data_IF_743174179407
#
_entry.id   IF_743174179407
#
_cell.length_a   1.000
_cell.length_b   1.000
_cell.length_c   1.000
_cell.angle_alpha   90.00
_cell.angle_beta   90.00
_cell.angle_gamma   90.00
#
_symmetry.space_group_name_H-M   'P 1'
#
loop_
_entity.id
_entity.type
_entity.pdbx_description
1 polymer ?
#
# COMPACT_ATOMS: atom_id res chain seq x y z
N UNK A 1 -29.17 12.41 -42.42
CA UNK A 1 -30.11 11.49 -42.02
C UNK A 1 -29.76 10.14 -41.30
N UNK A 2 -29.85 9.80 -40.20
CA UNK A 2 -29.64 8.91 -39.62
C UNK A 2 -30.03 7.45 -40.17
N UNK A 3 -29.46 6.92 -39.89
CA UNK A 3 -29.60 5.01 -40.25
C UNK A 3 -30.81 4.48 -39.81
N UNK A 4 -32.19 4.10 -40.23
CA UNK A 4 -33.55 3.94 -39.25
C UNK A 4 -33.07 2.38 -38.27
N UNK A 5 -31.85 1.90 -39.26
CA UNK A 5 -31.24 0.77 -38.74
C UNK A 5 -30.10 0.09 -38.79
N UNK A 6 -29.21 0.66 -37.85
CA UNK A 6 -27.54 0.57 -37.95
C UNK A 6 -27.36 -1.06 -37.89
N UNK A 7 -26.49 -1.74 -38.08
CA UNK A 7 -25.58 -2.43 -37.52
C UNK A 7 -24.62 -2.75 -37.00
N UNK A 8 -24.39 -3.06 -35.55
CA UNK A 8 -23.68 -3.04 -34.56
C UNK A 8 -22.16 -3.29 -34.79
N UNK A 9 -22.06 -4.37 -35.86
CA UNK A 9 -20.39 -4.70 -36.56
C UNK A 9 -20.39 -3.38 -36.88
N UNK A 10 -21.04 -2.86 -38.26
CA UNK A 10 -20.68 -2.03 -38.81
C UNK A 10 -19.74 -0.28 -38.27
N UNK A 11 -20.79 -0.25 -37.21
CA UNK A 11 -20.63 0.78 -36.29
C UNK A 11 -19.02 0.81 -35.75
N UNK A 12 -18.99 -0.74 -35.11
CA UNK A 12 -17.58 -0.84 -34.45
C UNK A 12 -16.00 -0.79 -35.10
N UNK A 13 -16.72 -1.19 -36.53
CA UNK A 13 -15.32 -1.29 -37.30
C UNK A 13 -14.91 -0.01 -37.91
N UNK A 14 -15.74 1.19 -38.10
CA UNK A 14 -15.62 2.44 -37.97
C UNK A 14 -15.29 2.94 -37.06
N UNK A 15 -15.96 2.76 -35.84
CA UNK A 15 -14.62 3.63 -34.67
C UNK A 15 -13.38 2.45 -34.49
N UNK A 16 -13.16 1.73 -35.10
CA UNK A 16 -12.06 0.98 -34.86
C UNK A 16 -11.18 1.83 -35.62
N UNK A 17 -11.35 2.03 -37.24
CA UNK A 17 -10.65 3.15 -38.26
C UNK A 17 -10.73 4.09 -37.60
N UNK A 18 -11.50 4.88 -37.53
CA UNK A 18 -11.30 6.11 -36.80
C UNK A 18 -12.32 6.81 -35.95
N UNK A 19 -11.89 7.23 -34.75
CA UNK A 19 -12.64 7.29 -33.61
C UNK A 19 -13.66 8.28 -34.04
N UNK A 20 -14.82 7.63 -33.80
CA UNK A 20 -16.36 8.77 -33.94
C UNK A 20 -16.72 8.23 -35.29
N UNK A 21 -16.59 7.43 -36.04
CA UNK A 21 -16.60 7.11 -37.44
C UNK A 21 -18.06 6.64 -37.14
N UNK A 22 -18.43 5.52 -36.31
CA UNK A 22 -19.16 4.83 -36.21
C UNK A 22 -20.35 5.46 -34.94
N UNK A 23 -19.93 6.67 -34.38
CA UNK A 23 -21.00 7.23 -33.84
C UNK A 23 -21.83 8.28 -35.04
N UNK A 24 -21.18 8.64 -35.91
CA UNK A 24 -21.33 9.63 -36.68
C UNK A 24 -22.54 8.28 -37.96
N UNK A 25 -21.98 7.61 -37.88
CA UNK A 25 -23.01 6.18 -38.76
C UNK A 25 -24.14 6.31 -38.59
N UNK A 26 -24.11 6.13 -36.52
CA UNK A 26 -25.30 5.86 -35.97
C UNK A 26 -26.13 7.39 -35.84
N UNK A 27 -25.62 8.52 -36.32
CA UNK A 27 -26.42 9.22 -36.39
C UNK A 27 -26.25 11.04 -34.78
N UNK A 28 -25.05 10.12 -34.39
CA UNK A 28 -24.44 11.20 -33.44
C UNK A 28 -23.91 12.13 -33.81
N UNK A 29 -23.47 12.85 -34.87
CA UNK A 29 -22.17 14.08 -34.90
C UNK A 29 -21.57 14.63 -34.40
N UNK A 30 -22.54 15.25 -33.27
CA UNK A 30 -21.83 15.77 -32.57
C UNK A 30 -20.66 14.81 -31.36
N UNK A 31 -21.09 13.99 -31.04
CA UNK A 31 -20.25 13.03 -30.21
C UNK A 31 -19.27 12.31 -31.10
N UNK A 32 -19.25 11.88 -32.17
CA UNK A 32 -18.62 11.20 -33.43
C UNK A 32 -17.26 12.30 -33.84
N UNK A 33 -18.29 14.02 -33.58
CA UNK A 33 -16.82 15.01 -34.05
C UNK A 33 -15.76 15.31 -32.88
N UNK A 34 -16.47 15.24 -31.74
CA UNK A 34 -15.83 15.42 -30.18
C UNK A 34 -14.55 13.95 -30.60
N UNK A 35 -15.18 13.04 -30.25
CA UNK A 35 -14.30 11.58 -30.62
C UNK A 35 -13.39 11.70 -31.91
N UNK A 36 -13.35 12.32 -32.96
CA UNK A 36 -12.47 12.57 -33.81
C UNK A 36 -11.10 13.39 -33.47
N UNK A 37 -11.75 14.87 -33.30
CA UNK A 37 -11.21 15.50 -32.40
C UNK A 37 -10.16 15.35 -31.08
N UNK A 38 -10.50 13.97 -30.42
CA UNK A 38 -9.71 13.64 -29.27
C UNK A 38 -8.38 12.77 -30.03
N UNK A 39 -8.72 12.47 -31.08
CA UNK A 39 -7.95 11.01 -31.71
C UNK A 39 -6.92 12.27 -32.63
N UNK A 40 -7.28 13.07 -33.17
CA UNK A 40 -6.66 13.99 -33.99
C UNK A 40 -5.90 14.69 -33.14
N UNK A 41 -5.73 15.21 -31.75
CA UNK A 41 -4.95 15.40 -31.12
C UNK A 41 -4.31 14.64 -30.35
N UNK A 42 -4.49 13.51 -30.34
CA UNK A 42 -3.58 12.68 -29.45
C UNK A 42 -2.59 12.49 -31.09
N UNK A 43 -2.88 11.85 -31.82
CA UNK A 43 -2.27 11.92 -32.92
C UNK A 43 -0.82 12.82 -33.60
N UNK A 44 -1.25 13.78 -33.14
CA UNK A 44 -0.20 15.34 -33.17
C UNK A 44 0.06 15.22 -31.73
N UNK A 45 -0.10 14.94 -30.73
CA UNK A 45 0.94 14.50 -29.72
C UNK A 45 2.03 13.68 -29.47
N UNK A 46 1.02 12.35 -30.23
CA UNK A 46 1.86 11.17 -30.50
C UNK A 46 3.21 11.61 -31.48
N UNK A 47 3.32 12.28 -32.36
CA UNK A 47 4.46 12.78 -33.45
C UNK A 47 5.23 13.98 -32.69
N UNK A 48 4.65 14.57 -32.15
CA UNK A 48 5.60 15.85 -31.78
C UNK A 48 5.84 15.74 -30.29
N UNK A 49 5.36 14.86 -29.16
CA UNK A 49 5.83 15.14 -27.79
C UNK A 49 5.85 13.99 -27.25
N UNK A 50 5.25 12.69 -27.98
CA UNK A 50 5.32 11.23 -27.46
C UNK A 50 6.23 10.53 -27.78
N UNK A 51 6.64 10.40 -29.47
CA UNK A 51 7.49 10.06 -30.07
C UNK A 51 8.94 9.96 -29.48
N UNK A 52 9.86 10.26 -29.10
CA UNK A 52 10.67 10.71 -28.91
C UNK A 52 11.31 10.22 -27.40
N UNK A 53 9.77 10.29 -26.33
CA UNK A 53 9.88 9.69 -25.48
C UNK A 53 10.00 8.38 -24.96
N UNK A 54 9.29 7.96 -26.10
CA UNK A 54 8.65 6.20 -26.05
C UNK A 54 10.03 5.60 -27.03
N UNK A 55 10.73 6.53 -27.73
CA UNK A 55 12.01 5.51 -28.32
C UNK A 55 13.19 5.58 -27.06
N UNK A 56 13.03 6.92 -26.48
CA UNK A 56 13.85 6.80 -25.45
C UNK A 56 14.01 5.74 -24.17
N UNK A 57 12.49 5.61 -23.90
CA UNK A 57 12.52 4.59 -23.12
C UNK A 57 13.09 3.19 -22.84
N UNK A 58 13.06 2.90 -24.51
CA UNK A 58 13.56 1.71 -25.38
C UNK A 58 15.02 1.86 -25.18
N UNK A 59 15.11 2.46 -25.56
CA UNK A 59 16.89 2.86 -25.71
C UNK A 59 17.50 3.27 -24.92
N UNK A 60 16.96 3.89 -23.80
CA UNK A 60 17.63 4.83 -22.83
C UNK A 60 18.61 5.93 -23.16
N UNK A 61 19.04 6.13 -24.55
CA UNK A 61 20.07 6.80 -25.07
C UNK A 61 18.81 8.18 -25.40
N UNK A 62 20.14 9.42 -25.52
CA UNK A 62 19.55 11.08 -25.71
C UNK A 62 18.56 10.67 -26.95
N UNK A 63 17.76 11.31 -26.59
CA UNK A 63 16.65 11.83 -28.09
C UNK A 63 16.50 12.90 -27.86
N UNK A 64 15.99 13.84 -28.92
CA UNK A 64 15.80 14.94 -29.16
C UNK A 64 16.27 16.07 -27.77
N UNK A 65 15.55 16.68 -27.31
CA UNK A 65 16.06 17.71 -26.26
C UNK A 65 16.12 16.59 -24.78
N UNK A 66 15.84 15.67 -24.66
CA UNK A 66 16.14 14.94 -23.54
C UNK A 66 17.78 14.03 -23.58
N UNK A 67 18.67 15.37 -23.03
CA UNK A 67 20.19 14.96 -22.88
C UNK A 67 20.31 14.28 -22.00
N UNK A 68 19.65 13.80 -20.78
CA UNK A 68 19.74 13.03 -19.09
C UNK A 68 18.63 11.96 -19.31
N UNK A 69 19.60 10.73 -19.67
CA UNK A 69 18.50 9.25 -19.40
C UNK A 69 17.33 9.25 -18.42
N UNK A 70 17.55 9.76 -16.98
CA UNK A 70 16.71 9.99 -16.22
C UNK A 70 15.50 10.40 -16.60
N UNK A 71 15.57 12.05 -17.40
CA UNK A 71 14.45 12.45 -17.80
C UNK A 71 13.85 11.70 -19.14
N UNK A 72 14.78 11.00 -19.43
CA UNK A 72 14.00 9.91 -20.64
C UNK A 72 12.93 8.94 -19.88
N UNK A 73 13.50 8.10 -18.92
CA UNK A 73 12.96 7.02 -18.25
C UNK A 73 11.40 7.47 -17.79
N UNK A 74 11.59 9.19 -16.87
CA UNK A 74 10.33 9.50 -16.61
C UNK A 74 9.89 10.07 -18.04
N UNK A 75 9.95 10.52 -18.82
CA UNK A 75 9.29 11.44 -19.86
C UNK A 75 8.08 9.87 -20.44
N UNK A 76 9.17 8.99 -20.53
CA UNK A 76 8.71 7.77 -21.06
C UNK A 76 7.89 6.92 -20.70
N UNK A 77 8.06 6.59 -19.44
CA UNK A 77 6.88 6.16 -18.75
C UNK A 77 5.54 7.34 -18.47
N UNK A 78 5.96 8.23 -18.46
CA UNK A 78 4.58 8.89 -18.91
C UNK A 78 4.14 9.01 -20.13
N UNK A 79 4.61 9.10 -20.71
CA UNK A 79 4.13 8.67 -22.14
C UNK A 79 3.24 7.44 -22.57
N UNK A 80 4.36 6.66 -21.95
CA UNK A 80 3.39 5.08 -21.77
C UNK A 80 1.72 4.86 -21.30
N UNK A 81 2.22 5.97 -20.33
CA UNK A 81 0.25 6.08 -19.85
C UNK A 81 -0.62 6.91 -20.46
N UNK A 82 0.03 8.29 -20.96
CA UNK A 82 -1.06 8.78 -21.90
C UNK A 82 -1.32 7.88 -23.15
N UNK A 83 -0.43 6.91 -23.80
CA UNK A 83 -0.95 5.76 -24.77
C UNK A 83 -1.61 5.27 -24.24
N UNK A 84 -1.97 4.31 -23.10
CA UNK A 84 -2.66 3.09 -22.23
C UNK A 84 -4.14 4.19 -22.13
N UNK A 85 -3.88 5.15 -21.75
CA UNK A 85 -5.23 5.77 -21.51
C UNK A 85 -5.24 6.29 -23.03
N UNK A 86 -5.08 6.43 -24.17
CA UNK A 86 -5.56 6.56 -25.85
C UNK A 86 -6.14 5.90 -25.79
N UNK A 87 -5.10 4.57 -25.53
CA UNK A 87 -5.84 2.76 -26.28
C UNK A 87 -7.38 2.47 -25.00
N UNK A 88 -7.58 2.95 -24.04
CA UNK A 88 -8.35 2.60 -23.22
C UNK A 88 -9.89 3.67 -23.68
N UNK A 89 -9.12 4.61 -24.08
CA UNK A 89 -10.61 5.60 -24.20
C UNK A 89 -10.81 5.47 -26.27
N UNK A 90 -10.16 4.39 -26.92
CA UNK A 90 -10.57 4.03 -28.35
C UNK A 90 -10.86 2.96 -28.50
N UNK A 91 -10.70 1.80 -27.38
CA UNK A 91 -11.67 0.84 -27.34
C UNK A 91 -13.17 1.17 -26.97
N UNK A 92 -13.24 1.75 -26.01
CA UNK A 92 -14.10 2.72 -25.43
C UNK A 92 -15.03 3.13 -26.05
N UNK A 93 -15.02 3.56 -26.87
CA UNK A 93 -15.70 4.63 -28.45
C UNK A 93 -16.15 3.30 -28.98
N UNK A 94 -15.08 2.38 -29.56
CA UNK A 94 -15.64 1.34 -29.95
C UNK A 94 -16.95 0.74 -29.70
N UNK A 95 -16.50 0.25 -28.06
CA UNK A 95 -17.77 -0.46 -27.51
C UNK A 95 -19.20 0.14 -27.69
N UNK A 96 -18.75 1.85 -27.50
CA UNK A 96 -19.84 2.76 -27.19
C UNK A 96 -20.79 2.33 -28.77
N UNK A 97 -20.03 2.69 -29.82
CA UNK A 97 -20.29 2.77 -31.45
C UNK A 97 -21.15 1.65 -31.41
N UNK A 98 -20.83 0.29 -30.87
CA UNK A 98 -21.38 -1.14 -31.20
C UNK A 98 -22.93 -0.99 -30.49
N UNK A 99 -22.69 -0.96 -29.39
CA UNK A 99 -23.66 -0.98 -28.09
C UNK A 99 -24.57 0.29 -28.51
N UNK A 100 -24.54 1.37 -29.01
CA UNK A 100 -25.35 2.52 -29.25
C UNK A 100 -25.93 1.78 -30.64
N UNK A 101 -25.24 1.49 -31.74
CA UNK A 101 -25.87 0.78 -32.61
C UNK A 101 -27.33 -0.54 -32.97
N UNK A 102 -26.89 -1.33 -31.81
CA UNK A 102 -27.42 -2.58 -31.06
C UNK A 102 -29.31 -1.96 -30.10
N UNK A 103 -28.60 -0.76 -29.46
CA UNK A 103 -29.94 0.08 -29.01
C UNK A 103 -30.49 0.55 -29.92
N UNK A 104 -30.13 1.41 -30.91
CA UNK A 104 -31.20 1.96 -32.04
C UNK A 104 -31.88 0.43 -32.22
N UNK A 105 -30.97 -0.15 -32.84
CA UNK A 105 -31.68 -1.25 -33.41
C UNK A 105 -32.56 -1.65 -32.66
N UNK A 106 -32.92 -2.30 -31.43
CA UNK A 106 -33.74 -2.94 -30.20
C UNK A 106 -34.30 -2.15 -30.12
N UNK A 107 -34.89 -0.89 -30.13
CA UNK A 107 -35.43 0.35 -29.88
C UNK A 107 -36.64 0.33 -31.69
N UNK A 108 -36.26 0.08 -32.62
CA UNK A 108 -36.96 0.12 -33.93
C UNK A 108 -37.74 -1.12 -33.69
N UNK A 109 -37.28 -2.09 -32.82
CA UNK A 109 -38.25 -3.45 -33.29
C UNK A 109 -39.29 -3.19 -31.70
N UNK A 110 -39.26 -2.10 -30.93
CA UNK A 110 -40.36 -2.23 -29.92
C UNK A 110 -41.78 -1.39 -30.59
N UNK A 111 -43.15 -1.62 -30.26
CA UNK A 111 -44.27 -0.65 -30.30
C UNK A 111 -44.32 0.78 -30.00
N UNK A 112 -45.25 1.63 -31.18
CA UNK A 112 -44.79 2.93 -30.93
C UNK A 112 -44.92 3.74 -29.58
N UNK A 113 -45.64 3.39 -29.01
CA UNK A 113 -46.34 3.75 -27.40
C UNK A 113 -45.00 3.22 -26.29
N UNK A 114 -44.93 2.75 -26.56
CA UNK A 114 -43.25 2.04 -25.61
C UNK A 114 -42.03 2.50 -26.09
N UNK A 115 -42.16 3.38 -27.19
CA UNK A 115 -40.82 3.89 -27.78
C UNK A 115 -40.64 5.17 -27.23
N UNK A 116 -42.12 5.96 -26.92
CA UNK A 116 -41.92 7.03 -26.11
C UNK A 116 -41.43 7.40 -25.07
N UNK A 117 -42.34 6.26 -23.88
CA UNK A 117 -42.21 6.49 -22.44
C UNK A 117 -40.22 6.52 -22.46
N UNK A 118 -39.37 5.58 -23.34
CA UNK A 118 -37.87 5.59 -22.85
C UNK A 118 -37.28 6.56 -23.25
N UNK A 119 -37.64 7.28 -23.34
CA UNK A 119 -36.90 8.60 -24.25
C UNK A 119 -35.64 9.80 -23.23
N UNK A 120 -37.26 10.08 -21.69
CA UNK A 120 -36.35 10.47 -21.26
C UNK A 120 -35.40 9.54 -19.93
N UNK A 121 -34.95 8.72 -20.49
CA UNK A 121 -33.82 8.10 -19.23
C UNK A 121 -32.39 8.38 -20.32
N UNK A 122 -32.50 9.01 -21.26
CA UNK A 122 -31.40 9.16 -21.46
C UNK A 122 -30.85 10.14 -20.90
N UNK A 123 -30.04 10.48 -19.72
CA UNK A 123 -28.84 11.96 -19.66
C UNK A 123 -27.65 10.91 -19.49
N UNK A 124 -26.88 11.17 -20.23
CA UNK A 124 -25.35 10.29 -20.47
C UNK A 124 -24.69 11.46 -19.48
N UNK A 125 -25.36 12.93 -19.42
CA UNK A 125 -24.68 13.59 -18.52
C UNK A 125 -24.84 13.37 -16.82
N UNK A 126 -25.78 12.56 -16.59
CA UNK A 126 -26.11 12.17 -15.13
C UNK A 126 -25.30 10.95 -14.56
N UNK A 127 -24.81 10.41 -15.62
CA UNK A 127 -24.26 9.17 -14.75
C UNK A 127 -22.73 9.29 -15.08
N UNK A 128 -22.52 10.58 -15.74
CA UNK A 128 -20.94 11.15 -15.95
C UNK A 128 -20.25 12.32 -14.50
N UNK A 129 -21.41 12.69 -14.26
CA UNK A 129 -21.31 13.93 -13.13
C UNK A 129 -20.52 13.21 -11.79
N UNK A 130 -21.00 12.15 -11.01
CA UNK A 130 -19.72 11.52 -10.00
C UNK A 130 -18.29 11.38 -10.48
N UNK A 131 -18.23 11.05 -11.87
CA UNK A 131 -17.12 10.81 -12.92
C UNK A 131 -16.10 11.94 -12.55
N UNK A 132 -16.70 13.42 -12.84
CA UNK A 132 -16.19 14.63 -12.99
C UNK A 132 -15.63 15.45 -11.60
N UNK A 133 -16.49 14.97 -10.59
CA UNK A 133 -16.13 15.31 -9.02
C UNK A 133 -14.84 14.52 -8.59
N UNK A 134 -14.95 12.95 -9.07
CA UNK A 134 -13.63 12.47 -8.79
C UNK A 134 -12.75 12.63 -9.61
N UNK A 135 -12.51 12.85 -10.73
CA UNK A 135 -11.60 13.17 -11.44
C UNK A 135 -10.18 14.14 -11.30
N UNK A 136 -10.63 15.02 -10.22
CA UNK A 136 -9.31 16.13 -10.34
C UNK A 136 -8.60 15.10 -8.98
N UNK A 137 -9.01 14.40 -8.18
CA UNK A 137 -8.32 13.51 -6.90
C UNK A 137 -8.12 12.25 -8.22
N UNK A 138 -8.41 11.46 -8.64
CA UNK A 138 -8.03 10.59 -9.59
C UNK A 138 -6.75 11.28 -9.94
N UNK A 139 -6.78 12.15 -10.77
CA UNK A 139 -5.40 12.58 -11.69
C UNK A 139 -4.41 12.73 -10.65
N UNK A 140 -4.64 13.75 -9.16
CA UNK A 140 -3.49 14.03 -8.17
C UNK A 140 -2.66 12.90 -7.85
N UNK A 141 -3.74 11.18 -7.59
CA UNK A 141 -3.44 10.41 -6.88
C UNK A 141 -2.37 9.71 -8.48
N UNK A 142 -3.22 10.21 -9.27
CA UNK A 142 -1.98 9.05 -10.48
C UNK A 142 -0.53 9.57 -10.68
N UNK A 143 -0.39 11.32 -10.61
CA UNK A 143 0.91 12.18 -11.05
C UNK A 143 1.43 11.65 -9.63
N UNK A 144 1.08 11.62 -8.25
CA UNK A 144 1.51 11.19 -7.06
C UNK A 144 2.20 10.17 -6.78
N UNK A 145 1.25 9.23 -7.11
CA UNK A 145 1.06 7.19 -6.48
C UNK A 145 1.56 6.38 -7.66
N UNK A 146 1.08 6.75 -9.10
CA UNK A 146 1.25 5.37 -9.65
C UNK A 146 2.68 5.90 -10.45
N UNK A 147 2.95 7.25 -10.85
CA UNK A 147 3.96 7.41 -11.91
C UNK A 147 5.09 6.89 -11.27
N UNK A 148 5.77 8.01 -9.99
CA UNK A 148 6.57 7.50 -8.70
C UNK A 148 6.69 5.73 -8.82
N UNK A 149 5.64 4.95 -8.67
CA UNK A 149 5.83 3.54 -8.42
C UNK A 149 5.97 2.85 -9.75
N UNK A 150 5.54 3.48 -10.71
CA UNK A 150 5.70 2.59 -11.90
C UNK A 150 7.39 2.59 -12.49
N UNK A 151 7.74 4.47 -12.03
CA UNK A 151 9.14 4.46 -12.40
C UNK A 151 10.28 3.81 -11.58
N UNK A 152 9.64 3.46 -10.44
CA UNK A 152 10.51 2.24 -8.96
C UNK A 152 10.41 1.53 -9.27
N UNK A 153 9.34 0.31 -10.45
CA UNK A 153 9.37 -1.09 -10.69
C UNK A 153 10.48 -0.71 -12.05
N UNK A 154 10.64 0.20 -13.35
CA UNK A 154 11.10 0.23 -14.19
C UNK A 154 12.57 0.12 -13.97
N UNK A 155 13.01 0.93 -12.98
CA UNK A 155 14.27 1.09 -11.96
C UNK A 155 15.13 -0.09 -11.84
N UNK A 156 13.86 -1.19 -11.67
CA UNK A 156 14.57 -1.93 -10.97
C UNK A 156 14.98 -3.19 -11.63
N UNK A 157 14.53 -2.95 -13.10
CA UNK A 157 15.17 -3.94 -14.60
C UNK A 157 16.46 -3.35 -15.07
N UNK A 158 16.96 -1.66 -14.40
CA UNK A 158 17.87 -1.31 -14.83
C UNK A 158 19.37 -1.26 -13.85
N UNK A 159 20.54 -1.01 -14.16
CA UNK A 159 21.58 -1.26 -13.58
C UNK A 159 21.70 0.45 -12.89
N UNK A 160 20.89 1.50 -12.93
CA UNK A 160 21.08 2.80 -12.46
C UNK A 160 21.57 2.68 -10.83
N UNK A 161 22.95 3.27 -10.71
CA UNK A 161 23.46 3.70 -9.42
C UNK A 161 24.20 4.50 -9.52
N UNK A 162 24.97 5.24 -8.28
CA UNK A 162 25.94 6.25 -8.67
C UNK A 162 27.07 5.71 -9.44
N UNK A 163 27.66 5.21 -10.32
CA UNK A 163 28.39 4.81 -11.30
C UNK A 163 27.90 4.54 -12.37
N UNK A 164 26.58 4.22 -12.50
CA UNK A 164 25.72 4.12 -14.03
C UNK A 164 24.68 5.20 -13.69
N UNK A 165 25.09 6.27 -13.37
CA UNK A 165 24.74 7.67 -13.84
C UNK A 165 25.35 9.18 -14.29
N UNK A 166 24.15 9.56 -15.00
CA UNK A 166 25.28 11.15 -15.52
C UNK A 166 25.78 12.01 -14.09
N UNK A 167 26.83 12.18 -14.36
CA UNK A 167 27.84 12.58 -15.61
C UNK A 167 28.59 11.49 -15.67
N UNK A 168 29.06 10.27 -14.38
CA UNK A 168 29.66 9.12 -14.22
C UNK A 168 29.50 8.16 -15.30
N UNK A 169 28.19 8.08 -15.73
CA UNK A 169 28.37 6.55 -16.96
C UNK A 169 26.58 7.06 -17.35
N UNK A 170 25.91 5.95 -18.28
CA UNK A 170 24.96 5.70 -18.88
C UNK A 170 24.67 4.68 -18.02
N UNK A 171 23.34 4.43 -17.44
CA UNK A 171 22.55 3.26 -17.32
C UNK A 171 21.91 2.55 -18.25
N UNK A 172 21.62 1.14 -18.43
CA UNK A 172 20.90 0.52 -19.21
C UNK A 172 19.99 -0.49 -18.60
N UNK A 173 19.22 -1.85 -19.77
CA UNK A 173 17.98 -2.60 -19.24
C UNK A 173 19.34 -3.53 -18.98
N UNK A 174 19.22 -3.65 -17.66
CA UNK A 174 20.04 -5.40 -17.23
C UNK A 174 18.45 -6.49 -16.91
N UNK A 175 17.71 -5.97 -17.14
CA UNK A 175 16.51 -7.17 -16.98
C UNK A 175 16.30 -7.63 -16.27
N UNK A 176 16.54 -9.28 -15.67
CA UNK A 176 15.78 -9.80 -14.28
C UNK A 176 17.77 -9.44 -13.42
N UNK A 177 18.64 -9.29 -13.73
CA UNK A 177 19.94 -9.44 -12.81
C UNK A 177 19.52 -8.96 -11.57
N UNK A 178 18.89 -7.68 -11.32
CA UNK A 178 18.69 -7.54 -9.87
C UNK A 178 18.50 -8.39 -9.24
N UNK A 179 17.39 -8.97 -9.47
CA UNK A 179 16.53 -9.96 -8.95
C UNK A 179 17.49 -11.02 -8.70
N UNK A 180 18.41 -11.70 -10.12
CA UNK A 180 19.08 -12.69 -9.86
C UNK A 180 19.98 -12.33 -8.44
N UNK A 181 20.82 -10.93 -8.76
CA UNK A 181 21.81 -10.84 -7.72
C UNK A 181 20.77 -10.85 -6.31
N UNK A 182 20.05 -10.82 -6.30
CA UNK A 182 19.60 -10.40 -4.45
C UNK A 182 18.95 -12.27 -3.98
N UNK A 183 18.45 -13.17 -5.27
CA UNK A 183 17.80 -14.69 -5.17
C UNK A 183 19.23 -15.50 -4.87
N UNK A 184 20.18 -14.94 -5.92
CA UNK A 184 21.15 -16.25 -5.93
C UNK A 184 21.32 -16.75 -4.86
N UNK A 185 20.94 -18.22 -4.86
CA UNK A 185 21.86 -19.25 -3.75
C UNK A 185 22.91 -18.90 -3.23
N UNK A 186 23.54 -18.91 -1.85
CA UNK A 186 24.92 -18.71 -0.97
C UNK A 186 25.35 -17.64 -1.25
N UNK A 187 24.80 -16.72 -2.26
CA UNK A 187 25.06 -15.23 -2.31
C UNK A 187 25.16 -14.46 -0.09
N UNK A 188 26.09 -13.50 -0.64
CA UNK A 188 25.74 -12.62 0.45
C UNK A 188 24.40 -12.18 0.25
N UNK A 189 23.87 -11.43 -0.74
CA UNK A 189 22.66 -11.02 -0.89
C UNK A 189 21.93 -11.99 -0.13
N UNK A 190 21.48 -13.19 -0.82
CA UNK A 190 20.50 -13.93 0.22
C UNK A 190 20.21 -14.62 1.58
N UNK A 191 22.08 -14.32 1.69
CA UNK A 191 21.76 -14.73 2.97
C UNK A 191 21.36 -13.03 4.02
N UNK A 192 21.52 -11.81 3.61
CA UNK A 192 21.38 -10.83 4.16
C UNK A 192 19.74 -10.42 4.01
N UNK A 193 18.82 -10.94 2.60
CA UNK A 193 17.57 -11.14 2.44
C UNK A 193 17.23 -11.67 3.44
N UNK A 194 17.41 -13.06 3.52
CA UNK A 194 16.82 -14.16 4.59
C UNK A 194 17.20 -13.31 6.16
N UNK A 195 18.02 -13.04 6.43
CA UNK A 195 18.71 -12.35 8.20
C UNK A 195 17.65 -11.08 8.24
N UNK A 196 17.27 -10.32 7.45
CA UNK A 196 16.43 -8.87 7.28
C UNK A 196 14.93 -9.46 7.57
N UNK A 197 14.22 -10.26 6.71
CA UNK A 197 13.35 -10.95 6.54
C UNK A 197 13.07 -11.55 7.69
N UNK A 198 13.91 -12.98 8.22
CA UNK A 198 13.36 -13.15 9.57
C UNK A 198 13.35 -12.22 10.47
N UNK A 199 13.93 -11.13 11.00
CA UNK A 199 13.65 -10.14 11.81
C UNK A 199 12.01 -9.28 11.65
N UNK A 200 12.14 -8.90 10.00
CA UNK A 200 11.42 -8.35 9.53
C UNK A 200 9.78 -8.94 10.28
N UNK A 201 9.83 -10.64 10.27
CA UNK A 201 8.53 -11.30 10.64
C UNK A 201 8.36 -11.11 11.93
N UNK A 202 9.48 -11.28 12.48
CA UNK A 202 9.54 -11.70 14.14
C UNK A 202 9.35 -10.61 14.61
N UNK A 203 9.66 -9.41 14.21
CA UNK A 203 9.19 -7.89 14.81
C UNK A 203 7.59 -7.52 14.56
N UNK A 204 7.00 -7.89 13.25
CA UNK A 204 5.57 -7.66 12.96
C UNK A 204 4.65 -8.42 14.10
N UNK A 205 5.20 -9.81 14.04
CA UNK A 205 4.47 -10.97 15.30
C UNK A 205 5.07 -10.04 16.25
N UNK A 206 6.09 -10.17 17.22
CA UNK A 206 5.92 -10.08 18.26
C UNK A 206 5.48 -8.60 18.43
N UNK A 207 6.15 -7.76 18.28
CA UNK A 207 5.27 -6.15 18.07
C UNK A 207 4.13 -5.85 18.16
N UNK A 208 3.26 -6.87 17.42
CA UNK A 208 1.48 -7.09 17.42
C UNK A 208 1.56 -7.64 18.58
N UNK A 209 1.87 -9.07 18.65
CA UNK A 209 1.61 -9.97 19.98
C UNK A 209 1.45 -9.02 21.32
N UNK A 210 2.71 -8.37 21.29
CA UNK A 210 2.94 -8.06 22.64
C UNK A 210 2.34 -6.17 23.34
N UNK A 211 2.09 -5.80 21.59
CA UNK A 211 1.39 -4.29 21.84
C UNK A 211 -0.17 -4.73 22.24
N UNK A 212 -1.08 -5.94 21.26
CA UNK A 212 -2.20 -6.56 21.87
C UNK A 212 -2.06 -6.82 23.23
N UNK A 213 -0.94 -7.86 24.02
CA UNK A 213 -1.08 -8.27 25.29
C UNK A 213 -0.87 -6.88 26.18
N UNK A 214 -0.26 -5.93 26.06
CA UNK A 214 -0.11 -5.02 27.07
C UNK A 214 -1.22 -4.12 27.09
N UNK A 215 -2.09 -4.25 25.63
CA UNK A 215 -3.82 -3.35 26.02
C UNK A 215 -4.29 -4.37 26.34
N UNK A 216 -4.55 -5.34 25.89
CA UNK A 216 -5.58 -6.42 26.77
C UNK A 216 -5.20 -6.53 28.31
N UNK A 217 -4.24 -6.74 28.94
CA UNK A 217 -3.45 -6.78 30.53
C UNK A 217 -4.31 -5.63 30.70
N UNK A 218 -4.32 -4.33 29.91
CA UNK A 218 -4.69 -2.94 30.80
C UNK A 218 -6.23 -2.77 30.90
N UNK A 219 -6.78 -3.49 29.53
CA UNK A 219 -8.26 -3.20 29.20
C UNK A 219 -8.74 -3.88 29.98
N UNK A 220 -8.46 -5.29 30.62
CA UNK A 220 -9.44 -6.31 31.50
C UNK A 220 -9.09 -5.49 32.92
N UNK A 221 -7.91 -4.64 33.41
CA UNK A 221 -7.90 -4.46 34.71
C UNK A 221 -8.42 -3.29 34.96
N UNK A 222 -8.25 -2.59 33.57
CA UNK A 222 -9.41 -1.13 34.34
C UNK A 222 -10.68 -1.34 34.11
N UNK A 223 -11.36 -2.63 33.43
CA UNK A 223 -12.72 -3.04 33.49
C UNK A 223 -13.49 -3.51 34.88
N UNK A 224 -12.34 -3.75 35.83
CA UNK A 224 -12.96 -3.65 37.27
C UNK A 224 -13.50 -2.32 37.89
N UNK A 225 -14.48 -2.69 38.42
CA UNK A 225 -15.46 -1.77 38.93
C UNK A 225 -14.95 -1.34 39.97
N UNK A 226 -14.13 -2.00 41.12
CA UNK A 226 -13.86 -1.48 42.13
C UNK A 226 -12.02 -0.51 42.40
N UNK A 227 -11.67 -0.50 40.68
CA UNK A 227 -10.83 0.38 40.64
C UNK A 227 -11.37 2.07 41.12
N UNK A 228 -11.03 2.91 41.78
CA UNK A 228 -11.08 4.19 41.99
C UNK A 228 -10.56 4.80 41.09
N UNK A 229 -11.11 5.97 40.47
CA UNK A 229 -10.00 6.83 39.40
C UNK A 229 -9.58 6.32 38.22
N UNK A 230 -10.56 4.92 38.09
CA UNK A 230 -9.68 4.17 36.55
C UNK A 230 -10.29 5.62 35.44
N UNK A 231 -11.01 6.66 35.11
CA UNK A 231 -10.84 7.25 33.95
C UNK A 231 -9.99 8.20 34.11
N UNK A 232 -8.58 8.25 35.36
CA UNK A 232 -7.70 9.20 35.56
C UNK A 232 -6.75 8.05 35.10
N UNK A 233 -7.12 7.49 35.43
CA UNK A 233 -5.86 5.53 34.70
C UNK A 233 -5.55 5.69 33.44
N UNK A 234 -7.16 5.53 32.85
CA UNK A 234 -7.67 5.62 31.01
C UNK A 234 -6.74 6.90 30.91
N UNK A 235 -6.76 8.09 31.34
CA UNK A 235 -6.05 9.08 29.94
C UNK A 235 -5.01 9.34 30.60
N UNK A 236 -3.92 8.62 31.57
CA UNK A 236 -2.51 8.50 31.79
C UNK A 236 -2.14 7.93 30.77
N UNK A 237 -2.47 6.76 30.64
CA UNK A 237 -2.56 5.36 29.65
C UNK A 237 -2.65 5.83 28.47
N UNK A 238 -3.69 6.67 27.86
CA UNK A 238 -3.63 7.28 26.91
C UNK A 238 -2.27 8.62 26.29
N UNK A 239 -1.83 9.16 26.93
CA UNK A 239 -0.54 10.06 27.20
C UNK A 239 0.30 9.78 25.73
N UNK A 240 0.89 8.26 26.08
CA UNK A 240 1.67 8.41 24.69
C UNK A 240 1.28 8.76 23.25
N UNK A 241 -0.42 8.00 23.23
CA UNK A 241 -0.57 8.79 21.87
C UNK A 241 -1.04 10.25 22.00
N UNK A 242 -0.90 10.90 22.62
CA UNK A 242 -0.95 12.29 22.58
C UNK A 242 0.33 13.18 22.26
N UNK A 243 1.22 12.48 21.88
CA UNK A 243 2.79 12.54 21.72
C UNK A 243 2.86 12.64 20.26
N UNK A 244 3.16 13.06 19.81
CA UNK A 244 3.88 12.83 18.06
C UNK A 244 4.99 11.27 18.56
N UNK A 245 5.10 10.37 17.41
CA UNK A 245 5.40 9.49 17.62
C UNK A 245 6.92 9.28 17.49
N UNK A 246 7.46 10.40 16.72
CA UNK A 246 8.88 10.70 16.23
C UNK A 246 9.40 11.34 17.79
N UNK A 247 8.93 11.84 18.09
CA UNK A 247 8.98 12.97 19.97
C UNK A 247 9.34 11.70 20.36
N UNK A 248 8.51 10.45 20.93
CA UNK A 248 8.32 9.10 21.55
C UNK A 248 9.55 8.59 21.60
N UNK A 249 10.53 8.46 20.59
CA UNK A 249 11.18 7.58 19.66
C UNK A 249 12.54 8.21 19.93
N UNK A 250 12.53 9.83 19.89
CA UNK A 250 14.14 10.34 20.39
C UNK A 250 13.56 10.26 21.87
N UNK A 251 12.92 10.03 22.36
CA UNK A 251 13.15 10.20 23.92
C UNK A 251 13.47 9.00 24.22
N UNK A 252 12.88 7.56 24.26
CA UNK A 252 13.50 6.51 24.26
C UNK A 252 14.88 6.18 23.63
N UNK A 253 15.27 6.60 22.55
CA UNK A 253 16.83 6.92 21.92
C UNK A 253 18.00 7.10 22.94
N UNK A 254 17.09 8.58 23.53
CA UNK A 254 17.72 9.65 24.95
C UNK A 254 18.01 8.09 26.26
N UNK A 255 16.60 7.21 26.80
CA UNK A 255 16.08 6.80 27.62
C UNK A 255 17.63 5.15 27.20
N UNK A 256 17.67 4.61 26.43
CA UNK A 256 18.15 3.55 26.15
C UNK A 256 19.74 4.27 25.81
N UNK A 257 20.38 5.22 25.68
CA UNK A 257 21.46 5.70 25.44
C UNK A 257 22.16 4.81 26.54
N UNK A 258 23.82 4.15 26.05
CA UNK A 258 24.16 3.19 26.99
C UNK A 258 25.57 3.56 28.22
N UNK A 259 25.69 5.06 27.70
CA UNK A 259 26.63 5.62 28.98
C UNK A 259 26.04 6.47 29.64
N UNK A 260 25.24 7.72 29.76
CA UNK A 260 24.59 8.34 30.21
C UNK A 260 22.94 8.03 30.32
N UNK A 261 22.17 7.08 29.57
CA UNK A 261 21.08 6.72 29.71
C UNK A 261 20.30 6.54 30.78
N UNK A 262 19.08 7.16 31.46
CA UNK A 262 18.56 6.94 32.68
C UNK A 262 18.47 5.30 33.43
N UNK A 263 17.71 4.94 32.22
CA UNK A 263 17.71 2.80 32.59
C UNK A 263 19.42 2.43 32.63
N UNK A 264 20.16 2.61 32.29
CA UNK A 264 21.70 2.23 32.75
C UNK A 264 21.37 2.76 33.74
N UNK A 265 21.61 4.04 34.40
CA UNK A 265 21.82 4.76 35.52
C UNK A 265 21.18 3.76 36.53
N UNK A 266 19.49 3.47 36.34
CA UNK A 266 18.73 2.81 37.26
C UNK A 266 19.73 1.52 37.32
N UNK A 267 19.78 0.68 36.49
CA UNK A 267 20.49 -0.47 36.62
C UNK A 267 21.77 -0.50 36.92
N UNK A 268 22.40 0.04 37.11
CA UNK A 268 23.97 0.87 38.03
C UNK A 268 23.73 0.89 39.57
N UNK A 269 22.50 1.88 39.49
CA UNK A 269 22.41 2.10 40.91
C UNK A 269 21.92 0.49 41.94
N UNK A 270 21.02 -0.36 41.34
CA UNK A 270 20.79 -2.02 41.56
C UNK A 270 21.97 -2.50 41.69
N UNK A 271 23.27 -2.20 41.07
CA UNK A 271 24.48 -3.44 41.25
C UNK A 271 24.28 -4.36 39.97
N UNK A 272 23.47 -3.77 39.01
CA UNK A 272 23.44 -4.55 37.47
C UNK A 272 24.28 -3.66 36.49
N UNK A 273 24.52 -4.60 35.83
CA UNK A 273 25.88 -4.30 34.46
C UNK A 273 24.81 -3.62 33.74
N UNK A 274 25.74 -2.36 33.08
CA UNK A 274 25.22 -1.53 31.59
C UNK A 274 24.64 -2.32 30.61
N UNK A 275 23.62 -2.36 30.03
CA UNK A 275 22.90 -2.86 28.63
C UNK A 275 23.27 -1.91 27.83
N UNK A 276 24.48 -3.08 26.95
CA UNK A 276 24.28 -2.05 25.39
C UNK A 276 23.43 -2.55 24.53
N UNK A 277 22.77 -1.37 24.58
CA UNK A 277 21.16 -0.78 23.99
C UNK A 277 21.11 -1.35 22.73
N UNK A 278 22.20 -0.58 22.37
CA UNK A 278 22.92 0.07 20.88
C UNK A 278 23.40 -0.63 19.97
N UNK A 279 24.34 -1.58 21.16
CA UNK A 279 25.85 -1.63 20.18
C UNK A 279 25.68 -3.47 20.08
N UNK A 280 24.54 -3.77 20.74
CA UNK A 280 24.50 -5.54 20.93
C UNK A 280 23.13 -6.07 20.05
N UNK A 281 23.08 -7.39 18.78
CA UNK A 281 21.90 -7.24 18.22
C UNK A 281 20.64 -7.47 18.79
N UNK A 282 20.60 -8.25 20.37
CA UNK A 282 19.74 -8.99 20.96
C UNK A 282 18.91 -7.83 21.24
N UNK A 283 19.96 -6.50 22.01
CA UNK A 283 19.57 -5.67 23.02
C UNK A 283 18.78 -4.38 22.15
N UNK A 284 19.29 -4.24 21.14
CA UNK A 284 18.57 -3.48 19.91
C UNK A 284 17.44 -3.87 19.34
N UNK A 285 16.95 -5.17 19.12
CA UNK A 285 15.87 -5.75 19.21
C UNK A 285 14.71 -5.73 20.35
N UNK A 286 15.54 -5.60 21.62
CA UNK A 286 14.80 -5.77 22.76
C UNK A 286 13.84 -3.96 23.01
N UNK A 287 14.94 -2.97 22.54
CA UNK A 287 14.87 -2.14 22.81
C UNK A 287 13.81 -1.35 21.99
N UNK A 288 13.94 -1.59 20.58
CA UNK A 288 12.83 -1.78 19.39
C UNK A 288 11.20 -2.38 19.81
N UNK A 289 11.45 -3.50 20.25
CA UNK A 289 10.16 -3.96 20.51
C UNK A 289 9.52 -3.05 21.66
N UNK A 290 10.26 -2.93 22.67
CA UNK A 290 9.87 -2.01 24.01
C UNK A 290 9.63 -0.74 23.62
N UNK A 291 10.00 -0.14 22.48
CA UNK A 291 9.86 1.46 22.54
C UNK A 291 8.10 1.10 21.38
N UNK A 292 8.04 0.29 20.48
CA UNK A 292 6.96 -0.27 19.47
C UNK A 292 5.80 -0.58 20.81
N UNK A 293 5.71 -1.26 21.75
CA UNK A 293 4.75 -1.95 22.53
C UNK A 293 4.53 -0.03 23.56
N UNK A 294 5.11 0.78 23.63
CA UNK A 294 4.80 1.92 24.84
C UNK A 294 3.73 2.57 23.83
N UNK A 295 4.51 2.76 22.94
CA UNK A 295 4.03 3.50 21.52
C UNK A 295 2.51 2.89 21.08
N UNK A 296 2.40 1.76 21.33
CA UNK A 296 1.35 1.03 20.26
C UNK A 296 -0.05 0.51 21.49
N UNK A 297 0.27 0.16 22.84
CA UNK A 297 -0.53 0.10 24.01
C UNK A 297 -1.23 0.80 23.99
N UNK A 298 -1.75 2.15 23.99
CA UNK A 298 -2.99 3.14 24.15
C UNK A 298 -3.83 2.74 23.23
N UNK A 299 -3.63 2.62 21.64
CA UNK A 299 -4.19 2.18 20.50
C UNK A 299 -4.84 0.76 21.11
N UNK A 300 -3.96 -0.24 21.08
CA UNK A 300 -4.74 -1.61 21.60
C UNK A 300 -5.63 -1.51 23.37
N UNK A 301 -5.07 -0.45 24.01
CA UNK A 301 -5.80 -0.32 25.10
C UNK A 301 -7.75 -0.09 24.55
N UNK A 302 -7.52 1.16 23.40
CA UNK A 302 -8.67 1.70 23.54
C UNK A 302 -9.83 0.93 22.63
N UNK A 303 -9.09 0.19 21.44
CA UNK A 303 -9.80 -0.75 20.84
C UNK A 303 -10.56 -2.20 21.81
N UNK A 304 -9.42 -2.57 22.63
CA UNK A 304 -9.94 -4.11 23.17
C UNK A 304 -10.74 -3.31 24.35
N UNK A 305 -10.80 -2.36 25.02
CA UNK A 305 -11.91 -1.71 25.80
C UNK A 305 -13.20 -1.34 25.23
N UNK A 306 -12.97 -0.80 23.94
CA UNK A 306 -14.40 -0.94 23.32
C UNK A 306 -15.42 -2.16 22.77
N UNK A 307 -14.29 -3.21 22.20
CA UNK A 307 -14.78 -4.48 22.03
C UNK A 307 -15.12 -5.15 23.11
N UNK A 308 -14.85 -5.27 24.65
CA UNK A 308 -15.23 -5.74 25.88
C UNK A 308 -16.43 -4.92 26.01
N UNK A 309 -16.52 -3.51 26.41
CA UNK A 309 -17.65 -3.04 26.14
C UNK A 309 -18.92 -3.63 25.53
N UNK A 310 -18.86 -3.93 24.58
CA UNK A 310 -20.04 -4.34 23.14
C UNK A 310 -20.51 -5.73 23.79
N UNK A 311 -19.82 -6.52 24.73
CA UNK A 311 -20.54 -7.78 25.00
C UNK A 311 -21.49 -7.47 26.41
N UNK A 312 -22.78 -8.17 25.94
CA UNK A 312 -23.68 -7.61 27.39
C UNK A 312 -23.29 -8.17 28.33
N UNK A 313 -23.65 -8.29 29.91
CA UNK A 313 -23.78 -8.24 30.97
C UNK A 313 -24.55 -9.42 31.10
N UNK A 314 -25.53 -9.84 30.72
CA UNK A 314 -26.18 -10.76 30.34
C UNK A 314 -25.61 -12.23 30.26
N UNK A 315 -25.02 -12.40 29.45
CA UNK A 315 -24.10 -13.04 28.87
C UNK A 315 -22.81 -13.89 30.09
N UNK A 316 -22.61 -12.89 31.08
CA UNK A 316 -21.46 -12.80 32.14
C UNK A 316 -22.32 -13.39 32.92
N UNK A 317 -23.76 -13.22 33.68
CA UNK A 317 -24.95 -12.98 34.55
C UNK A 317 -25.15 -14.73 34.20
N UNK A 318 -25.99 -15.40 32.89
CA UNK A 318 -25.95 -16.56 32.64
C UNK A 318 -24.93 -17.77 33.40
N UNK A 319 -23.54 -16.87 32.89
CA UNK A 319 -22.40 -17.76 33.13
C UNK A 319 -22.09 -17.97 34.42
N UNK A 320 -22.26 -17.46 34.91
CA UNK A 320 -22.30 -17.17 36.81
C UNK A 320 -23.58 -18.23 37.59
N UNK A 321 -24.54 -17.83 36.91
CA UNK A 321 -25.45 -18.99 37.22
C UNK A 321 -25.51 -20.20 36.78
N UNK A 322 -24.59 -21.16 35.70
CA UNK A 322 -23.79 -21.97 35.09
C UNK A 322 -22.95 -22.18 35.59
N UNK A 323 -22.71 -21.96 36.78
CA UNK A 323 -20.95 -22.13 37.80
C UNK A 323 -19.79 -21.79 37.48
N UNK A 324 -19.34 -20.71 35.98
CA UNK A 324 -18.55 -21.34 35.29
C UNK A 324 -17.48 -19.82 36.22
N UNK A 325 -16.29 -20.42 36.35
CA UNK A 325 -14.97 -19.77 37.15
C UNK A 325 -14.95 -18.58 36.22
N UNK A 326 -13.97 -17.64 36.56
CA UNK A 326 -13.48 -16.33 36.50
C UNK A 326 -12.68 -16.63 34.76
N UNK A 327 -11.68 -17.61 35.15
CA UNK A 327 -11.13 -18.44 34.11
C UNK A 327 -11.80 -18.87 32.90
N UNK A 328 -12.89 -19.85 33.40
CA UNK A 328 -13.62 -20.08 32.14
C UNK A 328 -14.69 -19.26 31.16
N UNK A 329 -15.10 -17.87 31.86
CA UNK A 329 -15.75 -17.02 31.65
C UNK A 329 -14.96 -16.39 30.40
N UNK A 330 -13.65 -15.90 31.18
CA UNK A 330 -12.71 -15.48 30.22
C UNK A 330 -12.33 -16.22 28.97
N UNK A 331 -12.23 -17.61 28.99
CA UNK A 331 -11.69 -18.29 27.62
C UNK A 331 -12.25 -18.97 26.87
N UNK A 332 -14.13 -18.64 27.59
CA UNK A 332 -14.86 -19.36 26.84
C UNK A 332 -16.02 -18.57 26.04
N UNK A 333 -15.71 -17.71 26.79
CA UNK A 333 -16.99 -16.03 26.42
C UNK A 333 -16.46 -14.98 26.13
N UNK A 334 -15.44 -14.47 26.73
CA UNK A 334 -14.96 -13.21 26.76
C UNK A 334 -13.60 -12.90 25.77
N UNK A 335 -13.06 -14.38 25.42
CA UNK A 335 -11.60 -14.04 24.54
C UNK A 335 -12.43 -13.94 23.36
N UNK A 336 -13.13 -15.26 23.06
CA UNK A 336 -13.85 -15.66 21.53
C UNK A 336 -14.37 -14.48 21.05
N UNK A 337 -15.32 -14.02 21.70
CA UNK A 337 -15.95 -12.47 21.34
C UNK A 337 -14.91 -11.56 21.58
N UNK A 338 -14.13 -10.83 21.68
CA UNK A 338 -13.12 -10.10 21.63
C UNK A 338 -12.38 -10.45 20.55
N UNK A 339 -12.07 -11.51 20.00
CA UNK A 339 -11.49 -11.68 19.30
C UNK A 339 -11.98 -11.51 17.69
N UNK A 340 -13.15 -12.11 17.50
CA UNK A 340 -14.19 -12.08 16.49
C UNK A 340 -14.21 -10.26 16.06
N UNK A 341 -14.08 -9.34 16.72
CA UNK A 341 -14.33 -8.05 16.41
C UNK A 341 -12.93 -7.67 17.00
N UNK A 342 -11.77 -7.83 17.26
CA UNK A 342 -10.55 -7.47 17.17
C UNK A 342 -9.61 -8.07 15.91
N UNK A 343 -9.92 -9.60 15.65
CA UNK A 343 -8.92 -10.05 14.85
C UNK A 343 -8.41 -9.40 13.70
N UNK A 344 -9.67 -8.68 12.66
CA UNK A 344 -8.97 -8.37 11.57
C UNK A 344 -8.31 -6.56 11.67
N UNK A 345 -8.63 -5.96 13.05
CA UNK A 345 -7.71 -4.68 13.01
C UNK A 345 -6.16 -5.34 13.69
N UNK A 346 -5.96 -6.81 14.14
CA UNK A 346 -4.73 -7.08 14.05
C UNK A 346 -4.20 -7.13 13.31
N UNK A 347 -5.11 -8.30 12.39
CA UNK A 347 -4.16 -8.80 10.84
C UNK A 347 -3.96 -7.14 10.19
N UNK A 348 -4.46 -5.82 10.33
CA UNK A 348 -3.81 -4.82 10.16
C UNK A 348 -3.13 -4.26 10.26
N UNK A 349 -2.98 -3.91 12.38
CA UNK A 349 -1.92 -3.93 12.60
C UNK A 349 -0.61 -4.59 12.52
N UNK A 350 -0.73 -5.96 12.12
CA UNK A 350 0.64 -7.26 11.55
C UNK A 350 1.04 -6.43 10.38
N UNK A 351 0.09 -6.21 9.43
CA UNK A 351 0.41 -5.73 8.51
C UNK A 351 1.44 -4.58 8.49
N UNK A 352 0.43 -3.38 9.21
CA UNK A 352 1.50 -1.98 8.93
C UNK A 352 3.09 -2.26 10.09
N UNK A 353 2.71 -3.07 10.78
CA UNK A 353 4.05 -3.26 11.51
C UNK A 353 5.07 -3.51 10.67
N UNK A 354 5.19 -4.73 9.79
CA UNK A 354 6.09 -5.13 8.78
C UNK A 354 6.26 -4.35 8.04
N UNK A 355 5.56 -2.52 7.70
CA UNK A 355 6.29 -1.84 6.98
C UNK A 355 6.74 -0.54 8.12
N UNK A 356 6.76 -0.98 9.01
CA UNK A 356 6.79 0.44 9.97
C UNK A 356 8.41 0.48 10.09
N UNK A 357 8.59 1.53 9.19
CA UNK A 357 9.99 2.71 8.91
C UNK A 357 10.55 3.41 10.04
N UNK A 358 9.70 3.84 10.69
CA UNK A 358 10.00 5.41 11.75
C UNK A 358 10.49 4.83 12.58
N UNK A 359 10.04 3.85 13.43
CA UNK A 359 10.76 3.10 14.71
C UNK A 359 11.90 2.74 14.51
N UNK A 360 12.72 2.14 13.40
CA UNK A 360 13.36 1.31 13.30
C UNK A 360 14.20 2.67 12.89
N UNK A 361 14.00 3.09 12.08
CA UNK A 361 15.21 4.25 11.52
C UNK A 361 15.42 5.07 12.40
N UNK A 362 14.61 5.85 13.40
CA UNK A 362 15.05 6.69 14.49
C UNK A 362 15.59 6.45 15.59
N UNK A 363 15.17 4.82 15.79
CA UNK A 363 15.96 4.66 17.38
C UNK A 363 17.47 3.98 17.24
N UNK A 364 17.32 3.11 15.68
CA UNK A 364 18.37 2.40 15.94
C UNK A 364 19.45 2.87 14.58
N UNK A 365 18.49 3.39 13.79
CA UNK A 365 19.33 3.58 12.19
C UNK A 365 19.26 2.10 11.39
N UNK A 366 18.58 0.99 11.52
CA UNK A 366 18.82 0.01 11.45
C UNK A 366 19.83 -1.00 12.44
N UNK A 367 20.73 -0.40 13.23
CA UNK A 367 22.09 -1.11 13.85
C UNK A 367 21.58 -1.87 14.61
N UNK A 368 22.32 -2.64 15.48
CA UNK A 368 24.20 -2.51 15.15
C UNK A 368 24.57 -3.11 13.75
N UNK A 369 25.74 -2.69 13.05
CA UNK A 369 26.17 -3.62 12.06
C UNK A 369 26.55 -4.90 11.87
N UNK A 370 26.27 -5.88 11.10
CA UNK A 370 26.59 -6.89 11.00
C UNK A 370 27.69 -7.61 10.31
N UNK A 371 28.65 -8.27 11.14
CA UNK A 371 29.94 -8.59 10.33
C UNK A 371 29.42 -9.45 8.96
N UNK A 372 29.93 -9.24 7.86
CA UNK A 372 30.05 -9.60 6.76
C UNK A 372 28.48 -9.12 5.81
N UNK A 373 28.05 -8.24 6.16
CA UNK A 373 26.49 -7.80 5.72
C UNK A 373 26.90 -7.07 4.45
N UNK A 374 26.06 -6.47 3.75
CA UNK A 374 26.38 -5.64 2.69
C UNK A 374 25.67 -4.21 2.88
N UNK A 375 25.18 -3.13 4.32
CA UNK A 375 24.38 -2.58 4.53
C UNK A 375 23.09 -2.46 5.24
N UNK A 376 22.76 -4.03 5.72
CA UNK A 376 22.02 -4.36 6.64
C UNK A 376 22.31 -4.28 7.69
N UNK A 377 21.69 -3.76 8.95
CA UNK A 377 22.39 -3.62 10.26
C UNK A 377 21.01 -5.11 10.79
N UNK A 378 21.39 -5.03 12.45
CA UNK A 378 20.71 -6.00 13.15
C UNK A 378 19.32 -5.80 13.43
N UNK A 379 18.76 -4.88 13.44
CA UNK A 379 17.10 -4.32 13.39
C UNK A 379 16.50 -3.91 12.23
N UNK A 380 17.85 -3.83 10.83
CA UNK A 380 16.91 -3.56 9.46
C UNK A 380 15.59 -4.85 9.35
N UNK A 381 14.45 -3.83 8.87
CA UNK A 381 13.55 -4.57 8.01
C UNK A 381 13.81 -4.48 6.85
N UNK A 382 12.60 -4.55 6.00
CA UNK A 382 13.17 -4.55 4.69
C UNK A 382 13.20 -3.16 3.99
N UNK A 383 11.81 -2.37 4.25
CA UNK A 383 11.62 -0.75 4.38
C UNK A 383 13.31 -0.21 4.66
N UNK A 384 14.05 -0.23 5.79
CA UNK A 384 14.59 0.56 6.09
C UNK A 384 15.68 -0.11 4.88
N UNK A 385 15.95 -1.19 4.83
CA UNK A 385 17.45 -1.98 3.89
C UNK A 385 17.00 -0.93 2.85
N UNK A 386 15.90 -1.23 1.57
CA UNK A 386 15.61 -0.34 0.96
C UNK A 386 16.21 1.28 0.82
N UNK A 387 15.49 1.63 2.43
CA UNK A 387 16.07 2.69 2.21
C UNK A 387 17.83 3.18 2.57
N UNK A 388 18.48 2.36 2.99
CA UNK A 388 20.00 2.36 3.29
C UNK A 388 20.16 2.13 2.04
N UNK A 389 20.18 1.15 0.92
CA UNK A 389 20.27 0.83 -0.37
C UNK A 389 20.11 2.13 -1.54
N UNK A 390 18.83 2.70 -1.15
CA UNK A 390 18.75 3.75 -1.96
C UNK A 390 19.16 5.09 -1.95
N UNK A 391 19.52 5.65 -0.63
CA UNK A 391 19.63 7.19 -0.42
C UNK A 391 21.48 6.88 0.75
N UNK A 392 21.61 5.59 1.43
CA UNK A 392 22.70 6.22 1.68
C UNK A 392 24.15 5.45 0.59
N UNK A 393 24.38 3.93 -0.15
CA UNK A 393 24.29 3.44 -1.01
C UNK A 393 24.69 3.91 -2.31
N UNK A 394 23.34 4.62 -2.87
CA UNK A 394 23.05 5.47 -3.71
C UNK A 394 23.29 4.12 -5.13
N UNK A 395 22.63 2.95 -4.90
CA UNK A 395 22.28 1.61 -5.72
C UNK A 395 20.77 1.28 -5.95
N UNK A 396 20.36 2.87 -6.33
CA UNK A 396 18.84 2.65 -6.77
C UNK A 396 18.06 1.22 -7.46
N UNK A 397 19.13 0.97 -8.67
CA UNK A 397 18.41 -0.28 -9.09
C UNK A 397 18.07 -1.33 -8.13
N UNK A 398 18.85 -1.28 -7.60
CA UNK A 398 18.76 -2.92 -6.37
C UNK A 398 17.77 -2.67 -5.32
N UNK A 399 17.88 -1.12 -4.53
CA UNK A 399 16.95 -0.66 -4.00
C UNK A 399 15.39 -1.16 -4.74
N UNK A 400 15.24 -0.32 -5.70
CA UNK A 400 13.86 -1.03 -6.72
C UNK A 400 13.38 -2.36 -6.48
N UNK A 401 14.64 -2.90 -7.14
CA UNK A 401 14.23 -4.43 -6.80
C UNK A 401 13.84 -5.14 -5.98
N UNK A 402 13.93 -5.02 -4.64
CA UNK A 402 14.22 -5.35 -3.53
C UNK A 402 12.88 -4.69 -3.12
N UNK A 403 12.53 -3.19 -3.51
CA UNK A 403 11.04 -2.87 -2.88
C UNK A 403 9.58 -3.56 -3.84
N UNK A 404 10.78 -4.10 -4.97
CA UNK A 404 9.59 -4.67 -5.85
C UNK A 404 9.19 -5.97 -5.47
N UNK A 405 10.25 -6.69 -4.84
CA UNK A 405 10.31 -8.50 -3.53
C UNK A 405 9.43 -8.19 -3.22
N UNK A 406 9.75 -6.82 -1.68
CA UNK A 406 8.75 -6.86 -0.47
C UNK A 406 7.60 -6.35 -0.77
N UNK A 407 7.09 -5.94 -2.30
CA UNK A 407 5.89 -5.32 -2.75
C UNK A 407 5.00 -6.84 -2.82
N UNK A 408 5.42 -7.40 -3.86
CA UNK A 408 4.88 -8.40 -4.04
C UNK A 408 4.97 -10.02 -2.68
N UNK A 409 5.72 -9.52 -1.79
CA UNK A 409 5.67 -10.61 -0.60
C UNK A 409 4.57 -9.77 0.27
N UNK A 410 4.32 -8.31 0.54
CA UNK A 410 3.38 -7.83 1.24
C UNK A 410 1.97 -8.58 0.49
N UNK A 411 2.05 -8.24 -1.04
CA UNK A 411 0.31 -8.93 -1.88
C UNK A 411 0.34 -10.66 -1.05
N UNK A 412 1.18 -10.98 -1.71
CA UNK A 412 0.96 -12.92 -1.03
C UNK A 412 0.56 -12.79 0.41
N UNK A 413 1.66 -11.82 1.44
CA UNK A 413 1.26 -12.30 2.79
C UNK A 413 -0.69 -12.01 2.76
N UNK A 414 -1.13 -10.65 2.50
CA UNK A 414 -2.01 -10.48 2.77
C UNK A 414 -3.42 -11.18 2.02
N UNK A 415 -3.23 -11.48 0.68
CA UNK A 415 -4.16 -12.25 0.04
C UNK A 415 -4.57 -13.66 0.84
N UNK A 416 -3.22 -14.44 1.80
CA UNK A 416 -3.36 -15.38 2.65
C UNK A 416 -3.71 -14.93 3.65
N UNK A 417 -3.86 -13.64 4.07
CA UNK A 417 -4.83 -13.70 5.40
C UNK A 417 -5.76 -13.28 5.37
N UNK A 418 -5.67 -12.89 4.14
CA UNK A 418 -7.28 -12.38 4.14
C UNK A 418 -8.30 -13.39 3.77
N UNK A 419 -7.92 -14.52 3.11
CA UNK A 419 -8.60 -15.90 2.89
C UNK A 419 -8.59 -16.76 4.15
N UNK A 420 -7.41 -16.40 4.96
CA UNK A 420 -7.52 -16.88 6.22
C UNK A 420 -8.65 -16.72 7.41
N UNK A 421 -8.66 -14.83 7.39
CA UNK A 421 -9.39 -14.44 8.20
C UNK A 421 -11.66 -14.79 7.81
N UNK A 422 -11.64 -15.11 6.73
CA UNK A 422 -13.06 -15.67 6.62
C UNK A 422 -13.76 -14.34 6.36
N UNK A 423 -13.40 -13.52 5.92
CA UNK A 423 -13.93 -12.17 5.45
C UNK A 423 -14.77 -12.27 3.99
N UNK A 424 -13.91 -13.44 3.26
CA UNK A 424 -14.45 -13.63 1.91
C UNK A 424 -15.52 -14.30 1.99
N UNK A 425 -16.09 -15.03 2.98
CA UNK A 425 -16.93 -15.94 2.86
C UNK A 425 -18.50 -15.46 3.49
N UNK A 426 -18.26 -13.81 4.36
CA UNK A 426 -19.22 -13.39 5.10
C UNK A 426 -19.83 -12.54 3.62
N UNK A 427 -19.18 -11.74 2.65
CA UNK A 427 -19.25 -11.38 1.57
C UNK A 427 -20.32 -11.83 0.63
N UNK A 428 -20.21 -13.66 0.16
CA UNK A 428 -20.91 -14.83 -0.33
C UNK A 428 -21.86 -15.15 0.04
N UNK A 429 -22.63 -14.35 1.38
CA UNK A 429 -23.61 -14.89 1.94
C UNK A 429 -24.40 -13.86 2.05
N UNK A 430 -23.89 -12.40 1.61
CA UNK A 430 -24.79 -11.69 1.28
C UNK A 430 -25.77 -11.06 -0.24
N UNK A 431 -25.23 -11.98 -0.95
CA UNK A 431 -25.66 -11.96 -2.47
C UNK A 431 -26.76 -13.68 -2.47
#
# INVERSE_FOLDING_TARGET
MARSNPKPQVAGVLSALLAGAGQIYNGQRKKGITYAAVEAVFLVLLQTALRDPLYGLVTLDPVGRFVDSRHILLAGIIASFVVAIYVWFHIANIVDAASTASSIRSRHALPEDVRRIRTEDWAPMRTAVPYIYIAPSILVAFFVIVIPLAFGIVLAFTNYSLYHCPPAGRFDWVGLTNFKKLLKPGSLWQGQLTMVLGWNIAYALLGTGLAFASGLGLALILQNRHIRFRGAFRAILMLPWAVPATVSIMVFFGLFNTTFGPVNEILRSMGLRAVPWFQHRTWARVSVLLTHVWISTPFNLSVISAALQSIPDEVYEAATVDGASPRQSFARITFPLLMSVVAPILVLSLAGNFNNFGIIYLLTGGGPAVAGSRGAGATDILMTWVYDLGFRQLQWSTASALAVLVFIFVVIFSLINFKLSGVLSQLKTEE
#
